data_IF_907158074211
#
_entry.id   IF_907158074211
#
_cell.length_a   1.000
_cell.length_b   1.000
_cell.length_c   1.000
_cell.angle_alpha   90.00
_cell.angle_beta   90.00
_cell.angle_gamma   90.00
#
_symmetry.space_group_name_H-M   'P 1'
#
loop_
_entity.id
_entity.type
_entity.pdbx_description
1 polymer ?
#
# COMPACT_ATOMS: atom_id res chain seq x y z
N UNK A 1 -14.60 -7.02 -18.56
CA UNK A 1 -13.21 -5.96 -17.80
C UNK A 1 -13.97 -5.81 -16.69
N UNK A 2 -12.91 -5.77 -15.86
CA UNK A 2 -13.01 -5.90 -14.21
C UNK A 2 -12.72 -4.31 -13.65
N UNK A 3 -13.61 -3.58 -13.48
CA UNK A 3 -13.63 -2.74 -12.24
C UNK A 3 -13.73 -2.72 -10.75
N UNK A 4 -12.81 -2.07 -10.50
CA UNK A 4 -12.47 -2.32 -9.09
C UNK A 4 -11.81 -0.99 -8.38
N UNK A 5 -12.28 -0.30 -7.45
CA UNK A 5 -12.10 1.13 -6.36
C UNK A 5 -11.03 0.28 -5.44
N UNK A 6 -9.86 1.48 -5.38
CA UNK A 6 -8.76 0.48 -4.38
C UNK A 6 -8.40 2.23 -3.57
N UNK A 7 -7.83 1.43 -2.29
CA UNK A 7 -7.19 3.05 -1.59
C UNK A 7 -5.80 2.79 -2.23
N UNK A 8 -5.17 4.04 -1.75
CA UNK A 8 -3.71 4.48 -2.27
C UNK A 8 -2.96 3.14 -1.25
N UNK A 9 -2.90 2.94 0.33
CA UNK A 9 -2.77 2.47 1.09
C UNK A 9 -2.59 0.69 0.69
N UNK A 10 -3.46 0.10 -0.22
CA UNK A 10 -3.56 -0.94 -0.84
C UNK A 10 -3.33 -1.18 -2.31
N UNK A 11 -2.46 -0.11 -2.68
CA UNK A 11 -1.64 0.11 -4.26
C UNK A 11 -0.80 -1.16 -4.05
N UNK A 12 -0.44 -1.87 -4.64
CA UNK A 12 0.17 -3.15 -5.15
C UNK A 12 1.69 -2.25 -6.12
N UNK A 13 2.84 -2.82 -5.39
CA UNK A 13 4.17 -1.76 -6.03
C UNK A 13 4.05 -1.61 -7.81
N UNK A 14 3.73 -2.50 -8.08
CA UNK A 14 3.30 -2.85 -9.71
C UNK A 14 2.24 -1.26 -10.24
N UNK A 15 1.48 -1.48 -9.23
CA UNK A 15 -0.26 -0.56 -9.23
C UNK A 15 0.86 1.12 -9.11
N UNK A 16 1.60 0.93 -8.25
CA UNK A 16 1.68 2.06 -7.93
C UNK A 16 3.05 2.78 -8.72
N UNK A 17 3.96 1.78 -9.24
CA UNK A 17 4.54 2.18 -10.48
C UNK A 17 4.16 2.63 -12.05
N UNK A 18 2.83 2.24 -11.90
CA UNK A 18 2.06 2.40 -13.48
C UNK A 18 1.33 3.86 -12.97
N UNK A 19 0.77 4.06 -11.95
CA UNK A 19 0.45 5.42 -11.55
C UNK A 19 1.08 6.45 -12.03
N UNK A 20 2.55 6.54 -11.71
CA UNK A 20 3.54 7.69 -11.62
C UNK A 20 4.08 7.83 -13.14
N UNK A 21 4.01 6.38 -13.66
CA UNK A 21 4.17 6.08 -15.47
C UNK A 21 3.40 6.64 -15.91
N UNK A 22 2.37 7.28 -15.52
CA UNK A 22 1.06 7.52 -16.41
C UNK A 22 1.18 8.77 -16.00
N UNK A 23 1.46 9.03 -14.18
CA UNK A 23 0.86 10.52 -14.17
C UNK A 23 2.41 11.14 -13.53
N UNK A 24 3.62 11.79 -14.38
CA UNK A 24 5.16 12.12 -13.90
C UNK A 24 5.11 13.35 -13.54
N UNK A 25 3.75 13.72 -13.65
CA UNK A 25 3.65 15.60 -13.37
C UNK A 25 2.86 15.25 -12.26
N UNK A 26 1.86 14.70 -12.04
CA UNK A 26 0.88 14.54 -11.00
C UNK A 26 -0.57 14.50 -12.00
N UNK A 27 -1.65 14.28 -11.08
CA UNK A 27 -2.90 14.21 -11.81
C UNK A 27 -3.50 15.89 -12.02
N UNK A 28 -4.51 16.28 -12.74
CA UNK A 28 -5.04 17.37 -13.02
C UNK A 28 -6.46 17.21 -12.67
N UNK A 29 -7.10 18.00 -12.39
CA UNK A 29 -9.01 18.30 -12.45
C UNK A 29 -9.20 17.18 -13.37
N UNK A 30 -8.99 17.51 -14.33
CA UNK A 30 -9.85 16.74 -15.83
C UNK A 30 -9.20 15.28 -15.65
N UNK A 31 -8.91 14.65 -15.18
CA UNK A 31 -8.09 13.23 -14.99
C UNK A 31 -9.16 12.45 -13.05
N UNK A 32 -9.88 13.78 -12.78
CA UNK A 32 -10.27 13.61 -11.45
C UNK A 32 -11.71 12.71 -11.36
N UNK A 33 -11.92 11.70 -11.45
CA UNK A 33 -13.61 11.23 -11.56
C UNK A 33 -13.98 11.09 -10.36
N UNK A 34 -15.78 12.34 -9.92
CA UNK A 34 -15.87 12.70 -8.75
C UNK A 34 -17.06 12.40 -8.90
N UNK A 35 -17.83 10.92 -7.67
CA UNK A 35 -18.86 10.27 -7.60
C UNK A 35 -19.70 10.02 -6.14
N UNK A 36 -20.56 9.69 -6.53
CA UNK A 36 -21.20 9.58 -4.61
C UNK A 36 -21.50 8.10 -4.29
N UNK A 37 -21.11 8.04 -3.18
CA UNK A 37 -20.98 6.27 -2.64
C UNK A 37 -22.28 6.52 -1.71
N UNK A 38 -22.55 5.16 -1.72
CA UNK A 38 -23.71 4.61 -1.10
C UNK A 38 -24.55 5.12 0.02
N UNK A 39 -23.71 6.05 0.88
CA UNK A 39 -23.30 6.78 1.83
C UNK A 39 -24.13 8.23 1.44
N UNK A 40 -23.85 8.31 0.76
CA UNK A 40 -23.83 10.09 -0.11
C UNK A 40 -22.54 10.80 0.36
N UNK A 41 -21.18 10.67 0.36
CA UNK A 41 -20.10 11.00 0.78
C UNK A 41 -19.64 11.28 -0.97
N UNK A 42 -18.83 11.99 -1.42
CA UNK A 42 -18.22 12.47 -1.97
C UNK A 42 -16.75 11.46 -2.27
N UNK A 43 -16.85 10.54 -3.09
CA UNK A 43 -15.62 10.33 -3.47
C UNK A 43 -14.72 10.45 -4.58
N UNK A 44 -13.24 10.64 -4.65
CA UNK A 44 -12.26 11.59 -5.82
C UNK A 44 -11.81 10.15 -6.35
N UNK A 45 -11.32 9.84 -7.33
CA UNK A 45 -10.57 8.89 -7.60
C UNK A 45 -10.43 9.10 -8.91
N UNK A 46 -8.72 9.01 -9.25
CA UNK A 46 -7.85 8.85 -10.52
C UNK A 46 -7.92 7.31 -11.22
N UNK A 47 -8.56 7.62 -12.75
CA UNK A 47 -8.38 6.26 -13.31
C UNK A 47 -7.01 5.53 -14.12
N UNK A 48 -6.84 3.92 -13.54
CA UNK A 48 -5.79 3.35 -14.25
C UNK A 48 -5.69 2.21 -14.76
N UNK A 49 -5.46 2.24 -16.24
CA UNK A 49 -5.85 1.40 -16.88
C UNK A 49 -4.98 -0.30 -16.74
N UNK A 50 -5.11 -1.33 -16.50
CA UNK A 50 -4.25 -2.15 -17.07
C UNK A 50 -4.90 -2.89 -18.06
N UNK A 51 -4.31 -4.18 -18.24
CA UNK A 51 -4.51 -5.37 -19.40
C UNK A 51 -5.98 -5.85 -19.21
N UNK A 52 -6.07 -6.44 -18.11
CA UNK A 52 -7.73 -6.54 -17.35
C UNK A 52 -8.31 -6.32 -16.96
N UNK A 53 -8.54 -5.14 -16.13
CA UNK A 53 -8.80 -4.60 -14.92
C UNK A 53 -8.82 -3.26 -14.44
N UNK A 54 -9.85 -2.57 -14.91
CA UNK A 54 -9.81 -0.74 -14.80
C UNK A 54 -9.47 -0.64 -12.97
N UNK A 55 -8.39 0.12 -12.53
CA UNK A 55 -8.38 0.25 -11.36
C UNK A 55 -8.81 2.09 -10.81
N UNK A 56 -9.83 2.24 -10.32
CA UNK A 56 -9.59 3.39 -9.78
C UNK A 56 -9.59 3.55 -8.35
N UNK A 57 -8.01 4.66 -8.23
CA UNK A 57 -7.29 4.82 -7.26
C UNK A 57 -7.81 6.05 -6.52
N UNK A 58 -8.35 6.18 -5.09
CA UNK A 58 -9.38 6.93 -4.64
C UNK A 58 -8.22 7.92 -4.16
N UNK A 59 -8.62 9.19 -4.43
CA UNK A 59 -7.65 10.02 -4.05
C UNK A 59 -8.09 10.50 -2.57
N UNK A 60 -7.01 10.85 -1.88
CA UNK A 60 -6.94 11.44 -0.72
C UNK A 60 -5.59 12.16 -0.28
N UNK A 61 -5.75 13.40 0.83
CA UNK A 61 -4.49 13.93 0.80
C UNK A 61 -3.36 13.12 1.15
N UNK A 62 -3.17 11.72 1.52
CA UNK A 62 -1.78 11.61 1.07
C UNK A 62 -1.56 11.02 0.08
N UNK A 63 -2.35 10.57 -0.98
CA UNK A 63 -2.10 10.12 -2.43
C UNK A 63 -0.88 11.13 -3.09
N UNK A 64 -1.79 12.76 -2.45
CA UNK A 64 -0.94 13.54 -3.28
C UNK A 64 0.54 13.96 -2.90
N UNK A 65 0.57 13.86 -1.52
CA UNK A 65 1.92 13.25 -0.86
C UNK A 65 2.73 12.53 -1.11
N UNK A 66 1.96 11.62 -1.29
CA UNK A 66 2.86 9.94 -1.58
C UNK A 66 3.33 10.21 -3.40
N UNK A 67 2.76 11.36 -4.21
CA UNK A 67 2.98 11.07 -5.48
C UNK A 67 4.07 12.05 -5.87
N UNK A 68 4.20 13.46 -4.81
CA UNK A 68 4.87 14.34 -4.60
C UNK A 68 6.29 13.81 -4.18
N UNK A 69 5.96 12.80 -3.08
CA UNK A 69 7.80 12.32 -2.31
C UNK A 69 7.81 11.21 -2.59
N UNK A 70 7.26 10.26 -4.03
CA UNK A 70 7.32 8.86 -4.40
C UNK A 70 8.90 8.60 -4.63
N UNK A 71 10.01 9.61 -5.03
CA UNK A 71 11.09 9.44 -5.05
C UNK A 71 12.28 9.14 -3.69
N UNK A 72 11.54 9.92 -2.91
CA UNK A 72 11.93 9.64 -1.64
C UNK A 72 11.48 8.41 -1.20
N UNK A 73 10.04 8.32 -1.07
CA UNK A 73 9.43 7.28 -0.48
C UNK A 73 10.04 5.37 -1.07
N UNK A 74 10.42 5.70 -2.52
CA UNK A 74 11.08 4.61 -3.12
C UNK A 74 11.87 4.13 -2.70
N UNK A 75 13.03 4.93 -1.89
CA UNK A 75 14.34 4.85 -1.65
C UNK A 75 14.51 4.18 -0.35
N UNK A 76 13.06 4.89 0.61
CA UNK A 76 12.83 4.15 2.13
C UNK A 76 12.20 2.68 1.76
N UNK A 77 11.30 2.22 0.92
CA UNK A 77 10.62 1.31 0.43
C UNK A 77 11.81 0.44 -0.18
N UNK A 78 12.60 0.62 -0.41
CA UNK A 78 13.69 -0.14 -1.05
C UNK A 78 14.95 -0.31 -0.11
N UNK A 79 14.85 0.45 1.28
CA UNK A 79 15.78 -0.39 2.58
C UNK A 79 14.53 -1.76 2.98
N UNK A 80 14.87 -2.73 2.09
CA UNK A 80 14.60 -3.88 2.26
C UNK A 80 15.01 -4.16 3.89
N UNK A 81 13.98 -4.02 4.61
CA UNK A 81 14.50 -3.95 6.06
C UNK A 81 15.42 -5.40 6.21
N UNK A 82 16.41 -4.69 7.23
CA UNK A 82 17.72 -5.62 6.98
C UNK A 82 17.48 -6.82 7.66
N UNK A 83 18.20 -7.75 7.78
CA UNK A 83 17.80 -9.29 8.40
C UNK A 83 17.67 -8.57 9.97
N UNK A 84 18.59 -7.58 10.44
CA UNK A 84 18.74 -6.78 12.06
C UNK A 84 17.12 -6.05 12.11
N UNK A 85 16.35 -5.17 11.32
CA UNK A 85 15.49 -5.35 11.68
C UNK A 85 13.96 -5.85 11.18
N UNK A 86 13.93 -6.61 10.89
CA UNK A 86 13.18 -8.20 11.27
C UNK A 86 13.54 -8.88 11.89
N UNK A 87 14.49 -8.73 12.63
CA UNK A 87 14.86 -9.42 14.12
C UNK A 87 14.41 -9.16 15.64
N UNK A 88 14.67 -7.32 15.28
CA UNK A 88 14.17 -6.39 15.97
C UNK A 88 13.09 -6.44 15.90
N UNK A 89 11.79 -7.24 15.47
CA UNK A 89 10.06 -6.88 15.28
C UNK A 89 9.85 -7.89 16.61
N UNK A 90 8.55 -7.10 17.66
CA UNK A 90 8.28 -7.50 18.82
C UNK A 90 7.63 -8.88 18.03
N UNK A 91 7.11 -8.72 17.33
CA UNK A 91 5.70 -9.96 17.06
C UNK A 91 7.21 -11.00 16.93
N UNK A 92 8.16 -11.40 15.97
CA UNK A 92 8.80 -12.48 15.81
C UNK A 92 9.58 -12.88 17.46
N UNK A 93 9.91 -11.92 17.76
CA UNK A 93 10.47 -11.69 19.46
C UNK A 93 9.29 -12.81 20.30
N UNK A 94 8.15 -12.41 20.08
CA UNK A 94 7.19 -12.99 21.02
C UNK A 94 6.87 -14.45 20.72
N UNK A 95 7.12 -14.66 18.95
CA UNK A 95 6.72 -15.79 18.50
C UNK A 95 7.62 -16.30 19.06
N UNK A 96 9.28 -16.10 19.05
CA UNK A 96 10.30 -17.25 19.70
C UNK A 96 10.07 -17.32 21.22
N UNK A 97 9.62 -16.54 22.13
CA UNK A 97 9.60 -16.65 23.56
C UNK A 97 8.73 -17.95 23.17
N UNK A 98 7.17 -18.01 23.36
CA UNK A 98 6.16 -18.67 22.70
C UNK A 98 6.68 -19.95 22.45
N UNK A 99 7.37 -20.26 21.40
CA UNK A 99 8.31 -21.19 21.09
C UNK A 99 9.24 -22.29 22.15
N UNK A 100 10.01 -21.43 22.48
CA UNK A 100 10.68 -21.67 24.16
C UNK A 100 10.40 -22.16 25.16
N UNK A 101 8.86 -21.54 25.16
CA UNK A 101 8.03 -21.73 26.68
C UNK A 101 7.48 -23.28 26.37
N UNK A 102 6.80 -23.19 24.98
CA UNK A 102 6.53 -24.89 25.30
C UNK A 102 7.63 -25.78 24.85
N UNK A 103 8.55 -25.37 24.53
CA UNK A 103 10.23 -26.57 24.36
C UNK A 103 9.93 -27.13 24.89
N UNK A 104 10.27 -26.05 26.70
CA UNK A 104 10.50 -26.40 28.08
C UNK A 104 9.83 -27.00 28.57
N UNK A 105 8.12 -26.83 28.65
CA UNK A 105 7.43 -27.23 29.05
C UNK A 105 7.33 -29.31 28.80
N UNK A 106 7.48 -28.97 27.27
CA UNK A 106 7.63 -31.36 27.24
C UNK A 106 8.84 -31.81 27.65
N UNK A 107 9.66 -30.76 27.95
CA UNK A 107 11.22 -31.82 28.93
C UNK A 107 10.77 -32.39 30.56
N UNK A 108 9.75 -31.67 31.13
CA UNK A 108 9.25 -32.24 32.16
C UNK A 108 8.60 -33.32 32.64
N UNK A 109 8.24 -34.43 31.48
CA UNK A 109 7.30 -35.42 32.16
C UNK A 109 8.52 -36.85 31.97
#
# INVERSE_FOLDING_TARGET
MTRRLIDYRKLDHQLAALLIETYPYGYGDEDIISFKNIKGDYVEAVELRTVDTLYLVKISKSLSNFIANFEENIEKELETKTPEEVMQSEDLTKAIYLNFEMENEEELD
#
